data_IF_017387302777
#
_entry.id   IF_017387302777
#
_cell.length_a   1.000
_cell.length_b   1.000
_cell.length_c   1.000
_cell.angle_alpha   90.00
_cell.angle_beta   90.00
_cell.angle_gamma   90.00
#
_symmetry.space_group_name_H-M   'P 1'
#
loop_
_entity.id
_entity.type
_entity.pdbx_description
1 polymer ?
#
# COMPACT_ATOMS: atom_id res chain seq x y z
N UNK A 1 -17.49 0.87 -20.65
CA UNK A 1 -16.96 2.08 -19.28
C UNK A 1 -15.82 1.70 -18.35
N UNK A 2 -14.83 2.72 -17.97
CA UNK A 2 -13.78 2.18 -16.92
C UNK A 2 -14.21 1.36 -15.92
N UNK A 3 -15.60 1.14 -15.43
CA UNK A 3 -16.14 0.16 -14.37
C UNK A 3 -17.69 -0.88 -14.77
N UNK A 4 -16.88 -1.30 -16.03
CA UNK A 4 -18.48 -1.83 -16.39
C UNK A 4 -18.75 -2.91 -15.58
N UNK A 5 -17.85 -3.80 -14.88
CA UNK A 5 -18.09 -5.15 -14.72
C UNK A 5 -18.77 -4.91 -13.09
N UNK A 6 -19.18 -3.44 -12.97
CA UNK A 6 -19.62 -3.55 -11.53
C UNK A 6 -20.70 -4.65 -10.81
N UNK A 7 -20.70 -4.74 -9.43
CA UNK A 7 -22.06 -5.64 -9.17
C UNK A 7 -22.14 -6.62 -9.89
N UNK A 8 -20.99 -7.04 -10.49
CA UNK A 8 -21.00 -8.64 -11.02
C UNK A 8 -21.80 -8.23 -12.35
N UNK A 9 -21.71 -7.15 -12.82
CA UNK A 9 -21.97 -6.61 -14.94
C UNK A 9 -21.54 -7.71 -15.42
N UNK A 10 -22.89 -8.53 -16.51
CA UNK A 10 -22.17 -9.42 -17.52
C UNK A 10 -22.29 -11.04 -16.67
N UNK A 11 -22.42 -11.61 -18.10
CA UNK A 11 -22.56 -13.15 -17.73
C UNK A 11 -21.23 -13.89 -16.99
N UNK A 12 -21.57 -14.95 -16.16
CA UNK A 12 -20.62 -15.01 -15.29
C UNK A 12 -19.56 -15.89 -16.44
N UNK A 13 -20.25 -16.68 -17.76
CA UNK A 13 -18.80 -17.14 -18.70
C UNK A 13 -17.43 -16.04 -18.80
N UNK A 14 -18.06 -14.49 -18.95
CA UNK A 14 -16.98 -13.72 -19.30
C UNK A 14 -16.81 -13.38 -17.71
N UNK A 15 -17.11 -13.25 -16.71
CA UNK A 15 -16.43 -12.88 -15.69
C UNK A 15 -15.33 -13.59 -14.97
N UNK A 16 -15.68 -14.98 -15.21
CA UNK A 16 -14.88 -16.14 -14.81
C UNK A 16 -13.64 -16.31 -15.14
N UNK A 17 -13.25 -15.29 -16.77
CA UNK A 17 -12.49 -15.50 -17.35
C UNK A 17 -11.08 -14.41 -16.33
N UNK A 18 -11.64 -13.92 -15.21
CA UNK A 18 -10.68 -13.34 -14.40
C UNK A 18 -9.62 -14.52 -13.78
N UNK A 19 -8.08 -13.80 -14.22
CA UNK A 19 -7.04 -14.78 -13.73
C UNK A 19 -7.06 -15.22 -12.44
N UNK A 20 -7.68 -14.65 -11.23
CA UNK A 20 -7.96 -15.31 -9.92
C UNK A 20 -8.42 -16.28 -9.88
N UNK A 21 -9.22 -17.22 -10.82
CA UNK A 21 -9.89 -18.15 -11.12
C UNK A 21 -9.18 -19.09 -11.12
N UNK A 22 -7.62 -19.25 -11.94
CA UNK A 22 -6.34 -19.82 -12.20
C UNK A 22 -6.74 -20.73 -10.72
N UNK A 23 -6.77 -22.50 -11.39
CA UNK A 23 -6.28 -23.46 -10.39
C UNK A 23 -7.80 -23.61 -9.36
N UNK A 24 -8.96 -23.30 -9.59
CA UNK A 24 -10.24 -23.70 -8.86
C UNK A 24 -11.23 -23.73 -9.78
N UNK A 25 -12.20 -24.64 -9.85
CA UNK A 25 -13.12 -25.07 -10.38
C UNK A 25 -14.18 -24.27 -10.08
N UNK A 26 -14.49 -23.55 -11.35
CA UNK A 26 -15.32 -22.18 -11.14
C UNK A 26 -16.77 -22.12 -11.58
N UNK A 27 -17.23 -23.88 -11.98
CA UNK A 27 -18.57 -23.51 -12.02
C UNK A 27 -20.07 -23.56 -11.18
N UNK A 28 -19.61 -24.10 -9.80
CA UNK A 28 -20.17 -23.91 -8.83
C UNK A 28 -20.39 -22.10 -8.59
N UNK A 29 -19.69 -21.41 -9.02
CA UNK A 29 -19.83 -20.23 -8.89
C UNK A 29 -20.76 -18.81 -9.55
N UNK A 30 -21.15 -19.81 -10.87
CA UNK A 30 -22.01 -19.48 -11.85
C UNK A 30 -23.49 -19.69 -11.20
N UNK A 31 -23.61 -20.52 -10.08
CA UNK A 31 -24.90 -20.75 -9.63
C UNK A 31 -25.49 -19.56 -8.11
N UNK A 32 -26.75 -19.09 -8.31
CA UNK A 32 -27.13 -18.28 -7.79
C UNK A 32 -26.83 -17.87 -6.11
N UNK A 33 -26.85 -19.10 -6.00
CA UNK A 33 -26.55 -19.69 -4.02
C UNK A 33 -24.77 -19.47 -3.64
N UNK A 34 -24.12 -19.72 -4.62
CA UNK A 34 -22.72 -19.48 -4.77
C UNK A 34 -22.48 -18.24 -5.16
N UNK A 35 -22.79 -17.31 -5.20
CA UNK A 35 -22.57 -16.09 -5.81
C UNK A 35 -21.95 -15.40 -4.75
N UNK A 36 -20.40 -14.74 -5.07
CA UNK A 36 -19.56 -13.96 -4.78
C UNK A 36 -19.24 -12.66 -5.07
N UNK A 37 -19.17 -11.47 -4.61
CA UNK A 37 -18.43 -10.34 -5.28
C UNK A 37 -17.57 -9.85 -4.07
N UNK A 38 -16.39 -8.70 -4.42
CA UNK A 38 -15.80 -8.24 -3.59
C UNK A 38 -15.11 -6.92 -4.58
N UNK A 39 -14.68 -6.09 -3.60
CA UNK A 39 -14.34 -4.30 -4.01
C UNK A 39 -12.61 -4.61 -4.16
N UNK A 40 -12.24 -4.46 -5.37
CA UNK A 40 -10.50 -3.76 -5.17
C UNK A 40 -10.04 -2.53 -5.62
N UNK A 41 -10.39 -2.06 -4.56
CA UNK A 41 -9.73 -0.31 -4.52
C UNK A 41 -8.51 -0.74 -5.48
N UNK A 42 -8.03 0.03 -6.27
CA UNK A 42 -6.12 0.08 -6.29
C UNK A 42 -5.62 1.72 -7.04
N UNK A 43 -4.23 1.90 -6.51
CA UNK A 43 -3.33 2.62 -7.37
C UNK A 43 -2.12 2.43 -7.52
N UNK A 44 -1.45 3.09 -8.09
CA UNK A 44 0.06 2.59 -7.98
C UNK A 44 0.52 2.12 -6.95
N UNK A 45 1.66 0.65 -6.96
CA UNK A 45 2.24 0.32 -5.94
C UNK A 45 3.51 0.79 -4.91
N UNK A 46 3.92 2.12 -6.30
CA UNK A 46 5.06 2.53 -5.32
C UNK A 46 6.18 1.76 -4.93
N UNK A 47 6.34 0.67 -5.91
CA UNK A 47 6.98 -0.57 -5.85
C UNK A 47 8.70 -0.31 -5.14
N UNK A 48 8.96 -1.32 -4.42
CA UNK A 48 10.84 -0.92 -4.29
C UNK A 48 10.87 -1.75 -5.24
N UNK A 49 10.90 -2.36 -6.49
CA UNK A 49 11.82 -2.73 -7.64
C UNK A 49 10.94 -2.39 -8.66
N UNK A 50 10.37 -1.10 -9.12
CA UNK A 50 9.28 -0.72 -9.30
C UNK A 50 9.89 -1.11 -11.33
N UNK A 51 9.13 -2.53 -11.72
CA UNK A 51 9.31 -2.95 -13.21
C UNK A 51 9.07 -1.62 -14.50
N UNK A 52 8.43 -0.43 -13.94
CA UNK A 52 7.93 0.39 -14.81
C UNK A 52 9.45 1.71 -14.88
N UNK A 53 10.31 1.65 -13.94
CA UNK A 53 11.73 2.28 -13.58
C UNK A 53 12.01 1.39 -14.84
N UNK A 54 12.58 0.13 -14.64
CA UNK A 54 13.17 -0.66 -15.84
C UNK A 54 13.11 -0.52 -17.29
N UNK A 55 11.76 -0.33 -17.31
CA UNK A 55 11.12 -0.55 -18.85
C UNK A 55 11.41 0.56 -19.45
N UNK A 56 11.61 1.64 -18.45
CA UNK A 56 12.22 3.20 -19.30
C UNK A 56 13.02 3.24 -20.05
N UNK A 57 13.16 4.14 -21.41
CA UNK A 57 14.35 3.71 -22.39
C UNK A 57 14.99 5.30 -21.77
N UNK A 58 14.31 6.41 -21.65
CA UNK A 58 14.69 7.18 -21.05
C UNK A 58 15.05 7.89 -19.99
N UNK A 59 15.15 6.85 -19.09
CA UNK A 59 15.09 7.20 -17.49
C UNK A 59 14.58 8.20 -16.77
N UNK A 60 13.41 8.66 -17.66
CA UNK A 60 12.43 9.49 -17.06
C UNK A 60 11.68 9.25 -15.89
N UNK A 61 11.82 8.10 -15.25
CA UNK A 61 10.66 7.25 -13.86
C UNK A 61 11.78 7.14 -12.76
N UNK A 62 11.74 7.52 -11.85
CA UNK A 62 12.79 7.05 -10.77
C UNK A 62 11.92 7.10 -9.30
N UNK A 63 12.18 6.80 -8.14
CA UNK A 63 11.86 6.53 -6.75
C UNK A 63 12.31 7.59 -6.38
N UNK A 64 11.91 8.26 -5.16
CA UNK A 64 12.33 9.67 -5.14
C UNK A 64 12.65 8.73 -3.33
N UNK A 65 13.73 9.48 -3.20
CA UNK A 65 15.00 8.53 -1.94
C UNK A 65 13.87 9.13 -0.49
N UNK A 66 13.58 10.23 -0.13
CA UNK A 66 13.13 10.33 0.90
C UNK A 66 11.86 9.77 1.49
N UNK A 67 11.09 9.24 0.40
CA UNK A 67 9.64 9.30 0.36
C UNK A 67 9.36 7.84 0.02
N UNK A 68 10.42 7.40 -1.17
CA UNK A 68 9.71 6.18 -1.96
C UNK A 68 8.80 6.19 -3.28
N UNK A 69 7.87 7.68 -3.11
CA UNK A 69 7.52 8.35 -4.33
C UNK A 69 8.15 8.05 -5.31
N UNK A 70 7.61 7.03 -6.47
CA UNK A 70 7.61 6.33 -7.70
C UNK A 70 7.35 7.56 -8.92
N UNK A 71 7.66 8.38 -9.77
CA UNK A 71 7.35 9.52 -10.36
C UNK A 71 7.43 9.07 -11.67
N UNK A 72 7.00 9.98 -12.51
CA UNK A 72 7.17 10.22 -14.25
C UNK A 72 7.71 11.56 -14.38
N UNK A 73 8.95 11.80 -14.65
CA UNK A 73 9.65 13.30 -14.76
C UNK A 73 8.85 13.81 -16.02
N UNK A 74 7.94 14.89 -16.51
CA UNK A 74 7.36 15.03 -17.55
C UNK A 74 8.15 15.95 -18.32
N UNK A 75 9.29 16.54 -17.70
CA UNK A 75 10.39 17.16 -18.74
C UNK A 75 10.97 16.32 -19.39
N UNK A 76 11.68 15.35 -18.81
CA UNK A 76 12.61 13.96 -19.27
C UNK A 76 11.76 13.31 -19.94
N UNK A 77 10.26 13.00 -20.19
CA UNK A 77 10.04 11.81 -20.79
C UNK A 77 9.77 12.33 -22.08
N UNK A 78 9.85 11.24 -22.85
CA UNK A 78 9.91 11.53 -24.49
C UNK A 78 8.72 10.56 -24.89
N UNK A 79 8.12 9.85 -24.23
CA UNK A 79 6.78 9.13 -24.36
C UNK A 79 7.19 7.74 -25.49
N UNK A 80 7.85 7.06 -24.61
CA UNK A 80 8.48 5.64 -25.59
C UNK A 80 7.13 4.58 -25.23
N UNK A 81 6.33 5.02 -24.47
CA UNK A 81 5.13 4.13 -24.43
C UNK A 81 5.27 2.62 -23.47
N UNK A 82 6.77 2.44 -23.28
CA UNK A 82 7.22 1.05 -22.91
C UNK A 82 6.61 0.86 -21.27
N UNK A 83 6.87 2.23 -20.49
CA UNK A 83 6.86 1.98 -19.54
C UNK A 83 5.17 1.41 -19.05
N UNK A 84 4.26 2.09 -19.57
CA UNK A 84 2.79 1.14 -19.90
C UNK A 84 2.44 -0.12 -19.87
N UNK A 85 3.21 -1.48 -20.87
CA UNK A 85 3.64 -2.33 -20.77
C UNK A 85 4.26 -3.17 -19.61
N UNK A 86 5.51 -2.39 -18.69
CA UNK A 86 6.50 -3.08 -18.11
C UNK A 86 5.41 -2.94 -16.50
N UNK A 87 4.23 -1.67 -16.39
CA UNK A 87 3.96 -1.75 -15.19
C UNK A 87 2.57 -3.20 -14.96
N UNK A 88 3.32 -3.85 -14.05
CA UNK A 88 2.15 -5.32 -14.69
C UNK A 88 0.55 -4.85 -14.13
N UNK A 89 0.61 -4.00 -13.10
CA UNK A 89 -0.41 -3.32 -12.33
C UNK A 89 -1.24 -2.51 -13.38
N UNK A 90 -0.67 -2.17 -14.65
CA UNK A 90 -1.71 -1.33 -15.51
C UNK A 90 -1.68 0.05 -14.62
N UNK A 91 -0.81 0.61 -14.12
CA UNK A 91 -1.43 2.03 -13.27
C UNK A 91 -0.47 3.44 -13.94
N UNK A 92 0.12 3.04 -15.48
CA UNK A 92 0.95 4.19 -15.78
C UNK A 92 -0.27 4.00 -17.36
N UNK A 93 -0.41 5.01 -17.17
CA UNK A 93 -1.60 5.68 -18.56
C UNK A 93 -0.96 6.94 -19.06
N UNK A 94 -1.36 6.60 -20.62
CA UNK A 94 -0.72 7.47 -21.32
C UNK A 94 -1.41 8.87 -21.94
N UNK A 95 -1.14 9.89 -21.46
CA UNK A 95 -1.92 11.34 -22.04
C UNK A 95 -1.76 11.38 -23.37
N UNK A 96 -2.91 11.06 -24.54
CA UNK A 96 -2.94 10.96 -25.96
C UNK A 96 -2.62 12.74 -26.25
N UNK A 97 -2.84 13.53 -25.79
CA UNK A 97 -2.76 14.87 -26.08
C UNK A 97 -0.77 15.62 -25.75
N UNK A 98 -0.69 15.50 -24.63
CA UNK A 98 0.89 15.71 -24.06
C UNK A 98 1.58 14.92 -25.07
N UNK A 99 1.10 13.64 -25.18
CA UNK A 99 2.12 12.63 -25.64
C UNK A 99 3.13 11.93 -24.79
N UNK A 100 2.56 12.16 -23.48
CA UNK A 100 3.64 11.68 -22.10
C UNK A 100 2.71 11.04 -21.19
N UNK A 101 3.72 9.78 -20.61
CA UNK A 101 3.37 8.95 -19.44
C UNK A 101 2.67 9.31 -18.31
N UNK A 102 1.54 9.48 -17.81
CA UNK A 102 1.47 9.86 -16.61
C UNK A 102 0.77 8.74 -15.35
N UNK A 103 1.04 8.63 -13.90
CA UNK A 103 1.05 8.14 -12.92
C UNK A 103 0.26 8.76 -11.81
N UNK A 104 -0.19 7.43 -10.75
CA UNK A 104 -0.40 8.04 -9.53
C UNK A 104 1.10 8.09 -8.91
N UNK A 105 0.38 9.84 -8.35
CA UNK A 105 1.83 10.71 -7.70
C UNK A 105 1.92 10.50 -6.67
N UNK A 106 0.86 9.74 -5.88
CA UNK A 106 0.91 9.30 -4.31
C UNK A 106 0.49 10.74 -3.45
N UNK A 107 -0.28 11.66 -4.13
CA UNK A 107 -0.09 12.87 -3.66
C UNK A 107 1.08 13.75 -3.30
N UNK A 108 2.08 13.35 -3.77
CA UNK A 108 3.53 13.98 -2.48
C UNK A 108 2.86 15.59 -2.49
N UNK A 109 2.76 16.44 -3.18
CA UNK A 109 2.52 17.69 -2.40
C UNK A 109 1.76 18.26 -0.97
N UNK A 110 0.83 17.13 -0.81
CA UNK A 110 0.09 16.97 0.20
C UNK A 110 0.96 15.86 1.36
N UNK A 111 1.47 15.00 0.54
CA UNK A 111 2.44 14.01 2.12
C UNK A 111 3.96 15.14 2.28
N UNK A 112 4.38 15.36 1.42
CA UNK A 112 5.84 16.40 1.93
C UNK A 112 4.99 17.61 3.08
N UNK A 113 3.54 17.42 3.16
CA UNK A 113 3.36 18.58 4.34
C UNK A 113 2.96 17.51 5.46
N UNK A 114 3.03 16.33 5.50
CA UNK A 114 2.53 15.57 6.50
C UNK A 114 1.19 15.13 6.45
N UNK A 115 0.51 15.36 4.98
CA UNK A 115 -1.45 15.54 4.93
C UNK A 115 -1.38 14.01 4.18
N UNK A 116 -3.03 13.13 4.42
CA UNK A 116 -2.88 11.79 3.73
C UNK A 116 -2.94 12.06 2.32
N UNK A 117 -3.11 11.03 1.11
CA UNK A 117 -3.26 11.54 -0.28
C UNK A 117 -4.82 11.79 -0.21
N UNK A 118 -4.93 12.13 -1.21
CA UNK A 118 -7.15 12.80 -1.24
C UNK A 118 -7.95 11.01 -1.15
N UNK A 119 -7.36 10.16 -1.54
CA UNK A 119 -8.10 8.79 -1.95
C UNK A 119 -8.15 8.21 -0.88
N UNK A 120 -7.23 8.39 0.05
CA UNK A 120 -7.24 7.96 1.41
C UNK A 120 -8.03 8.49 2.92
N UNK A 121 -7.96 10.20 2.83
CA UNK A 121 -8.36 10.80 3.26
C UNK A 121 -9.81 10.81 2.82
N UNK A 122 -10.29 11.15 1.76
CA UNK A 122 -11.96 11.04 1.34
C UNK A 122 -12.19 9.26 1.53
N UNK A 123 -11.67 8.60 2.06
CA UNK A 123 -12.20 7.16 1.64
C UNK A 123 -13.07 6.85 2.77
N UNK A 124 -14.32 6.86 2.51
CA UNK A 124 -16.18 7.15 3.32
C UNK A 124 -16.18 5.50 4.24
N UNK A 125 -15.34 3.99 3.75
CA UNK A 125 -15.38 3.49 3.94
C UNK A 125 -14.34 2.70 5.02
N UNK A 126 -13.71 4.46 5.38
CA UNK A 126 -12.31 4.34 6.61
C UNK A 126 -11.33 3.22 6.31
N UNK A 127 -11.26 2.65 4.97
CA UNK A 127 -10.22 1.10 4.90
C UNK A 127 -8.82 1.55 4.45
N UNK A 128 -8.54 2.65 4.38
CA UNK A 128 -7.19 2.92 3.84
C UNK A 128 -6.29 3.35 5.28
N UNK A 129 -5.18 3.32 5.40
CA UNK A 129 -4.11 3.17 6.54
C UNK A 129 -2.59 3.72 5.29
N UNK A 130 -2.58 5.12 6.37
CA UNK A 130 -0.90 5.57 5.74
C UNK A 130 0.17 5.63 6.98
N UNK A 131 1.31 4.70 6.89
CA UNK A 131 2.26 4.62 7.84
C UNK A 131 3.47 4.45 7.50
N UNK A 132 4.82 4.67 7.85
CA UNK A 132 6.44 4.56 7.42
C UNK A 132 6.37 3.20 7.54
N UNK A 133 7.18 2.67 6.58
CA UNK A 133 7.50 1.29 6.29
C UNK A 133 9.36 1.64 6.24
N UNK A 134 10.31 1.55 7.20
CA UNK A 134 11.82 1.12 6.83
C UNK A 134 12.05 0.14 6.06
N UNK A 135 12.84 -0.03 5.06
CA UNK A 135 13.00 -1.02 4.41
C UNK A 135 14.83 -0.98 4.25
N UNK A 136 15.61 -2.14 3.68
CA UNK A 136 16.85 -1.83 3.14
C UNK A 136 16.90 -2.43 1.94
N UNK A 137 17.81 -0.88 1.11
CA UNK A 137 17.65 -0.58 -0.10
C UNK A 137 18.36 -1.56 -0.90
N UNK A 138 19.31 -1.98 -0.19
CA UNK A 138 20.61 -3.34 -0.72
C UNK A 138 20.36 -4.66 -0.83
N UNK A 139 19.19 -5.05 -0.07
CA UNK A 139 18.13 -6.43 -0.02
C UNK A 139 17.34 -6.52 -1.09
N UNK A 140 17.00 -5.61 -2.14
CA UNK A 140 15.54 -5.24 -2.52
C UNK A 140 15.81 -6.11 -4.17
N UNK A 141 17.42 -6.77 -4.39
CA UNK A 141 17.17 -7.39 -6.06
C UNK A 141 17.36 -8.80 -5.43
N UNK A 142 17.62 -9.30 -4.30
CA UNK A 142 18.11 -10.62 -3.32
C UNK A 142 16.49 -10.87 -3.44
N UNK A 143 15.52 -9.73 -2.42
CA UNK A 143 14.08 -10.37 -2.34
C UNK A 143 13.22 -10.50 -3.95
N UNK A 144 13.39 -9.80 -4.20
CA UNK A 144 12.85 -9.94 -5.74
C UNK A 144 13.07 -11.05 -6.70
N UNK A 145 14.27 -11.55 -6.38
CA UNK A 145 14.92 -12.45 -7.35
C UNK A 145 14.35 -14.17 -6.25
N UNK A 146 14.07 -14.40 -5.55
CA UNK A 146 14.19 -15.69 -4.76
C UNK A 146 13.25 -16.78 -6.14
N UNK A 147 14.10 -17.77 -5.96
CA UNK A 147 13.46 -18.98 -6.54
C UNK A 147 12.10 -19.23 -6.85
N UNK A 148 10.82 -19.31 -5.91
CA UNK A 148 9.66 -19.52 -5.68
C UNK A 148 9.16 -18.22 -5.78
N UNK A 149 8.17 -17.75 -6.51
CA UNK A 149 6.90 -16.79 -6.42
C UNK A 149 6.31 -16.58 -4.92
N UNK A 150 5.59 -18.22 -4.45
CA UNK A 150 5.35 -18.02 -3.17
C UNK A 150 6.51 -17.34 -1.91
N UNK A 151 7.63 -17.37 -1.86
CA UNK A 151 8.79 -16.94 -1.33
C UNK A 151 8.25 -15.54 -0.75
N UNK A 152 8.03 -14.56 -2.12
CA UNK A 152 8.17 -13.16 -2.59
C UNK A 152 7.54 -12.20 -1.10
N UNK A 153 6.42 -12.76 -0.76
CA UNK A 153 5.71 -12.19 0.28
C UNK A 153 6.90 -12.05 1.80
N UNK A 154 7.24 -13.46 2.05
CA UNK A 154 8.43 -13.24 3.06
C UNK A 154 9.29 -13.09 3.06
N UNK A 155 9.84 -12.55 1.94
CA UNK A 155 11.12 -11.90 1.99
C UNK A 155 11.09 -10.25 1.54
N UNK A 156 9.93 -10.06 0.81
CA UNK A 156 9.70 -9.17 1.68
C UNK A 156 9.81 -8.15 2.57
N UNK A 157 8.92 -9.20 3.24
CA UNK A 157 8.84 -8.82 5.24
C UNK A 157 10.17 -9.03 5.96
N UNK A 158 11.21 -10.11 5.10
CA UNK A 158 12.71 -9.87 5.45
C UNK A 158 13.51 -8.38 5.43
N UNK A 159 13.04 -7.51 4.52
CA UNK A 159 13.64 -6.55 4.33
C UNK A 159 12.65 -5.49 4.86
N UNK A 160 11.61 -5.41 5.59
CA UNK A 160 11.26 -4.73 6.12
C UNK A 160 12.33 -4.40 8.05
N UNK A 161 12.42 -3.10 8.16
CA UNK A 161 13.30 -3.22 9.22
C UNK A 161 12.05 -2.57 10.47
N UNK A 162 12.64 -3.39 11.56
CA UNK A 162 11.89 -2.99 13.21
C UNK A 162 12.10 -1.49 13.49
N UNK A 163 11.57 -0.70 13.58
CA UNK A 163 11.62 0.67 14.11
C UNK A 163 11.71 0.85 15.65
N UNK A 164 11.70 0.05 16.41
CA UNK A 164 12.51 0.04 17.39
C UNK A 164 13.69 -0.76 18.06
N UNK A 165 14.24 -1.47 16.85
CA UNK A 165 15.67 -2.16 16.84
C UNK A 165 16.49 -1.41 17.38
N UNK A 166 17.63 -1.04 18.54
CA UNK A 166 18.39 -0.28 18.40
C UNK A 166 19.55 0.12 17.52
N UNK A 167 19.51 -0.96 16.92
CA UNK A 167 20.56 -1.03 15.70
C UNK A 167 19.73 -0.38 14.19
N UNK A 168 19.29 -0.78 14.43
CA UNK A 168 18.18 -0.20 13.09
C UNK A 168 17.77 1.83 13.12
N UNK A 169 17.45 1.89 14.37
CA UNK A 169 17.75 3.36 14.70
C UNK A 169 19.14 3.64 14.23
N UNK A 170 20.54 3.53 14.96
CA UNK A 170 21.72 3.86 14.54
C UNK A 170 21.65 3.81 13.04
N UNK A 171 21.67 2.97 12.59
CA UNK A 171 21.80 3.11 11.05
C UNK A 171 20.70 3.72 10.71
N UNK A 172 18.97 3.88 10.69
CA UNK A 172 18.26 4.96 9.78
C UNK A 172 19.39 6.16 10.33
N UNK A 173 20.14 6.82 11.10
CA UNK A 173 20.80 8.24 12.00
C UNK A 173 21.47 8.21 10.62
N UNK A 174 22.86 7.77 10.30
CA UNK A 174 23.76 6.93 9.71
C UNK A 174 23.23 7.50 8.11
N UNK A 175 22.30 6.79 7.75
CA UNK A 175 21.34 7.20 6.29
C UNK A 175 20.74 8.29 6.07
N UNK A 176 20.90 9.55 7.20
CA UNK A 176 20.45 10.62 7.37
C UNK A 176 18.83 10.30 7.48
N UNK A 177 17.89 9.87 8.17
CA UNK A 177 16.87 9.60 8.05
C UNK A 177 16.28 10.31 9.45
N UNK A 178 15.36 11.42 9.07
CA UNK A 178 14.74 11.94 10.56
C UNK A 178 14.45 11.29 11.49
N UNK A 179 14.39 11.84 12.64
CA UNK A 179 14.14 11.06 13.82
C UNK A 179 12.00 11.46 14.33
N UNK A 180 11.53 12.17 13.59
CA UNK A 180 10.77 12.39 12.53
C UNK A 180 9.57 11.29 12.13
N UNK A 181 10.61 10.43 10.78
CA UNK A 181 9.89 9.51 9.89
C UNK A 181 10.62 8.36 11.05
N UNK A 182 11.53 8.45 12.06
CA UNK A 182 11.28 7.04 12.95
C UNK A 182 10.23 6.87 13.88
N UNK A 183 9.67 8.02 14.63
CA UNK A 183 8.87 8.78 15.15
C UNK A 183 7.36 7.73 14.41
N UNK A 184 7.18 8.45 12.97
CA UNK A 184 6.24 7.89 12.16
C UNK A 184 6.04 6.46 12.09
N UNK A 185 7.11 6.03 11.87
CA UNK A 185 7.65 4.56 11.58
C UNK A 185 7.48 3.71 12.43
N UNK A 186 7.76 4.02 14.00
CA UNK A 186 7.37 3.43 15.31
C UNK A 186 5.99 3.24 15.82
N UNK A 187 5.00 4.05 15.24
CA UNK A 187 3.66 4.46 15.18
C UNK A 187 2.69 3.75 13.97
N UNK A 188 3.76 3.48 13.24
CA UNK A 188 2.93 3.26 12.04
C UNK A 188 2.07 2.49 12.17
N UNK A 189 0.57 2.21 11.38
CA UNK A 189 -1.09 1.24 11.47
C UNK A 189 0.08 0.11 10.02
N UNK A 190 0.53 0.76 9.05
CA UNK A 190 1.19 -0.77 7.79
C UNK A 190 1.77 -1.39 8.62
N UNK A 191 2.91 -1.01 9.33
CA UNK A 191 3.65 -1.66 9.90
C UNK A 191 3.22 -2.81 10.95
N UNK A 192 2.26 -2.39 11.62
CA UNK A 192 1.42 -3.12 12.33
C UNK A 192 0.77 -4.32 11.95
N UNK A 193 0.15 -4.22 10.59
CA UNK A 193 -0.72 -4.73 10.05
C UNK A 193 -0.02 -5.78 9.31
N UNK A 194 1.26 -5.16 8.96
CA UNK A 194 1.86 -6.22 7.90
C UNK A 194 2.81 -6.73 8.23
N UNK A 195 3.36 -6.55 9.21
CA UNK A 195 4.61 -7.15 9.76
C UNK A 195 4.43 -7.87 11.56
N UNK A 196 4.04 -6.89 12.39
CA UNK A 196 3.23 -7.67 13.29
C UNK A 196 2.04 -8.86 13.44
N UNK A 197 0.85 -7.87 12.87
CA UNK A 197 -0.57 -8.89 12.96
C UNK A 197 -0.72 -9.85 11.36
N UNK A 198 0.44 -9.48 10.37
CA UNK A 198 0.22 -10.00 9.65
C UNK A 198 -0.75 -10.61 8.61
N UNK A 199 -2.12 -9.12 9.05
CA UNK A 199 -2.97 -9.26 8.56
C UNK A 199 -3.23 -8.64 6.93
N UNK A 200 -2.26 -7.59 6.70
CA UNK A 200 -2.02 -6.97 5.39
C UNK A 200 -1.16 -7.84 4.44
N UNK A 201 -1.25 -8.03 3.37
CA UNK A 201 -0.86 -9.06 2.30
C UNK A 201 -0.80 -8.17 0.78
N UNK A 202 0.24 -8.43 0.20
CA UNK A 202 0.90 -7.33 -0.62
C UNK A 202 -0.20 -7.79 -1.97
N UNK A 203 -0.29 -6.96 -3.24
CA UNK A 203 -1.06 -7.62 -4.27
C UNK A 203 -0.24 -8.01 -5.16
N UNK A 204 -0.43 -9.31 -5.74
CA UNK A 204 0.20 -10.08 -6.46
C UNK A 204 2.04 -10.02 -6.50
N UNK A 205 2.60 -10.69 -5.54
CA UNK A 205 3.99 -10.11 -4.91
C UNK A 205 4.78 -10.99 -6.04
N UNK A 206 4.37 -12.10 -6.97
CA UNK A 206 4.44 -12.90 -8.15
C UNK A 206 5.32 -11.98 -9.61
N UNK A 207 4.47 -10.67 -9.32
CA UNK A 207 5.31 -9.52 -10.28
C UNK A 207 6.94 -9.16 -9.89
N UNK A 208 7.39 -9.38 -8.82
CA UNK A 208 8.48 -9.46 -8.37
C UNK A 208 8.89 -7.84 -8.20
N UNK A 209 7.79 -7.07 -7.97
CA UNK A 209 8.19 -5.81 -7.89
C UNK A 209 8.16 -4.97 -6.11
N UNK A 210 8.06 -6.12 -5.17
CA UNK A 210 8.00 -5.54 -4.17
C UNK A 210 7.16 -4.62 -4.02
N UNK A 211 5.72 -4.81 -4.12
CA UNK A 211 4.53 -3.38 -3.93
C UNK A 211 4.27 -2.48 -2.13
N UNK A 212 4.21 -1.62 -2.94
CA UNK A 212 4.06 -1.08 -1.29
C UNK A 212 2.44 -0.66 -0.80
N UNK A 213 1.82 -1.44 -1.51
CA UNK A 213 0.20 -0.84 -1.23
C UNK A 213 -0.81 -2.17 -0.92
N UNK A 214 -0.86 -2.83 0.51
CA UNK A 214 -0.80 -3.87 0.98
C UNK A 214 -2.43 -4.37 1.45
N UNK A 215 -3.18 -5.38 1.16
CA UNK A 215 -4.49 -5.78 1.65
C UNK A 215 -4.71 -6.30 2.51
N UNK A 216 -5.73 -5.99 3.30
CA UNK A 216 -6.18 -7.06 4.09
C UNK A 216 -7.61 -7.79 3.61
N UNK A 217 -7.36 -8.99 3.44
CA UNK A 217 -8.50 -9.99 2.79
C UNK A 217 -9.99 -10.11 3.30
N UNK A 218 -10.74 -9.27 2.40
CA UNK A 218 -12.10 -9.49 2.86
C UNK A 218 -12.72 -10.76 3.70
N UNK A 219 -13.30 -10.55 4.71
CA UNK A 219 -14.21 -12.00 5.46
C UNK A 219 -15.84 -12.02 4.23
N UNK A 220 -16.42 -13.01 4.14
CA UNK A 220 -17.07 -13.23 3.46
C UNK A 220 -18.39 -13.88 4.48
N UNK A 221 -20.17 -13.55 3.60
CA UNK A 221 -20.77 -14.36 4.61
C UNK A 221 -20.38 -16.05 4.76
N UNK A 222 -20.79 -16.81 5.35
CA UNK A 222 -20.58 -18.13 5.71
C UNK A 222 -21.36 -18.88 4.32
N UNK A 223 -21.25 -20.22 3.51
CA UNK A 223 -22.05 -20.68 2.61
C UNK A 223 -23.44 -21.38 3.34
N UNK A 224 -24.47 -21.19 2.44
CA UNK A 224 -25.93 -22.13 2.85
C UNK A 224 -26.17 -22.96 3.66
N UNK A 225 -24.98 -24.17 3.08
CA UNK A 225 -24.55 -25.26 3.59
C UNK A 225 -24.57 -25.54 4.78
N UNK A 226 -23.18 -24.61 5.19
CA UNK A 226 -23.07 -24.43 6.38
C UNK A 226 -23.68 -23.76 7.98
N UNK A 227 -24.80 -22.92 7.29
CA UNK A 227 -25.51 -22.45 8.04
C UNK A 227 -26.78 -23.51 8.41
N UNK A 228 -26.81 -24.46 8.08
CA UNK A 228 -27.71 -25.35 7.54
C UNK A 228 -27.96 -26.48 8.95
N UNK A 229 -26.75 -26.08 9.70
CA UNK A 229 -26.38 -26.60 11.03
C UNK A 229 -25.60 -27.97 10.77
N UNK A 230 -24.52 -28.23 9.95
CA UNK A 230 -23.54 -29.45 9.55
C UNK A 230 -22.47 -28.57 10.24
N UNK A 231 -22.34 -27.90 11.34
CA UNK A 231 -21.13 -27.18 12.05
C UNK A 231 -19.73 -27.64 12.11
N UNK A 232 -19.05 -27.63 11.23
CA UNK A 232 -17.53 -28.14 11.92
C UNK A 232 -17.04 -26.89 12.83
N UNK A 233 -17.32 -26.35 13.85
CA UNK A 233 -16.50 -25.41 14.08
C UNK A 233 -14.87 -25.96 14.41
N UNK A 234 -14.06 -25.05 13.92
CA UNK A 234 -12.66 -25.21 14.61
C UNK A 234 -12.49 -24.86 15.56
N UNK A 235 -12.79 -25.01 16.70
CA UNK A 235 -13.05 -24.63 18.12
C UNK A 235 -13.88 -23.42 18.49
N UNK A 236 -13.19 -22.47 18.60
CA UNK A 236 -14.49 -21.22 18.99
C UNK A 236 -14.76 -19.99 17.74
N UNK A 237 -13.64 -20.51 16.59
CA UNK A 237 -14.16 -19.96 15.29
C UNK A 237 -14.64 -20.19 14.17
N UNK A 238 -15.39 -20.10 13.29
CA UNK A 238 -15.83 -20.15 12.50
C UNK A 238 -14.83 -20.76 11.30
N UNK A 239 -14.87 -21.85 10.44
CA UNK A 239 -14.04 -22.15 9.84
C UNK A 239 -13.87 -20.95 8.54
N UNK A 240 -12.93 -20.62 8.12
CA UNK A 240 -12.35 -20.05 7.34
C UNK A 240 -12.51 -20.24 5.68
N UNK A 241 -12.47 -22.02 5.77
CA UNK A 241 -12.25 -22.45 4.36
C UNK A 241 -14.27 -22.38 4.11
N UNK A 242 -14.89 -22.29 4.87
CA UNK A 242 -16.45 -22.22 4.75
C UNK A 242 -16.76 -21.20 4.30
N UNK A 243 -16.39 -19.66 4.58
CA UNK A 243 -16.51 -18.64 3.72
C UNK A 243 -17.07 -18.68 2.37
N UNK A 244 -17.63 -17.78 1.39
CA UNK A 244 -18.23 -17.80 0.61
C UNK A 244 -17.20 -17.55 -0.87
N UNK A 245 -16.18 -16.45 0.02
CA UNK A 245 -15.55 -16.47 -1.29
C UNK A 245 -14.40 -17.28 -0.79
N UNK A 246 -13.99 -17.74 -2.22
CA UNK A 246 -12.53 -18.76 -2.56
C UNK A 246 -11.61 -18.25 -1.83
N UNK A 247 -10.70 -19.03 -0.81
CA UNK A 247 -9.84 -18.45 -0.23
C UNK A 247 -8.89 -18.75 -1.10
N UNK A 248 -8.75 -19.87 -1.93
CA UNK A 248 -7.68 -19.91 -3.28
C UNK A 248 -7.57 -18.96 -3.89
N UNK A 249 -8.99 -18.17 -3.96
CA UNK A 249 -8.82 -16.99 -4.88
C UNK A 249 -7.93 -15.68 -4.80
N UNK A 250 -8.65 -15.81 -3.23
CA UNK A 250 -7.72 -14.75 -2.56
C UNK A 250 -6.10 -15.02 -2.32
N UNK A 251 -6.06 -16.02 -2.42
CA UNK A 251 -4.36 -16.57 -2.47
C UNK A 251 -4.14 -16.08 -4.10
N UNK A 252 -4.53 -16.47 -4.99
CA UNK A 252 -3.97 -15.97 -6.42
C UNK A 252 -3.95 -14.05 -6.47
N UNK A 253 -4.67 -13.97 -5.72
CA UNK A 253 -4.16 -12.47 -5.85
C UNK A 253 -3.34 -11.94 -4.90
N UNK A 254 -3.29 -12.17 -3.45
CA UNK A 254 -2.37 -11.67 -2.70
C UNK A 254 -1.38 -12.61 -2.58
N UNK A 255 -0.45 -13.49 -2.59
CA UNK A 255 -0.06 -14.39 -2.20
C UNK A 255 0.46 -15.51 -3.08
N UNK A 256 0.49 -15.08 -4.21
CA UNK A 256 1.18 -16.02 -5.55
C UNK A 256 0.46 -17.42 -5.50
N UNK A 257 -0.72 -17.78 -4.81
CA UNK A 257 -1.70 -19.09 -4.78
C UNK A 257 -1.41 -19.64 -3.64
N UNK A 258 -0.45 -18.91 -2.69
CA UNK A 258 -0.58 -20.03 -1.31
C UNK A 258 -1.62 -19.39 0.14
N UNK A 259 -2.28 -20.72 0.14
CA UNK A 259 -3.71 -19.93 0.96
C UNK A 259 -3.30 -20.14 2.44
N UNK A 260 -2.33 -20.00 3.42
CA UNK A 260 -2.18 -20.51 4.28
C UNK A 260 -1.75 -18.93 5.57
N UNK A 261 -1.08 -17.91 4.84
CA UNK A 261 -0.73 -16.51 4.76
C UNK A 261 -2.47 -15.65 4.72
N UNK A 262 -3.18 -16.13 3.93
CA UNK A 262 -4.87 -15.52 3.83
C UNK A 262 -5.52 -16.09 4.60
N UNK A 263 -5.15 -17.42 4.92
CA UNK A 263 -6.12 -17.86 5.97
C UNK A 263 -5.85 -17.60 7.59
N UNK A 264 -4.46 -17.25 7.37
CA UNK A 264 -4.28 -16.73 8.95
C UNK A 264 -4.93 -15.32 9.60
N UNK A 265 -4.54 -14.88 8.18
CA UNK A 265 -5.01 -13.44 8.46
C UNK A 265 -6.80 -13.26 8.90
N UNK A 266 -7.78 -14.23 7.69
CA UNK A 266 -9.21 -14.19 7.98
C UNK A 266 -9.33 -15.16 9.19
N UNK A 267 -8.65 -15.54 9.91
CA UNK A 267 -8.90 -16.51 11.36
C UNK A 267 -8.29 -15.44 12.00
N UNK A 268 -7.66 -14.54 12.10
CA UNK A 268 -6.92 -13.26 13.02
C UNK A 268 -8.16 -12.12 13.42
N UNK A 269 -8.81 -11.99 11.64
CA UNK A 269 -9.81 -11.20 12.04
C UNK A 269 -10.97 -11.62 12.73
N UNK A 270 -11.20 -13.10 12.69
CA UNK A 270 -12.30 -13.71 13.48
C UNK A 270 -12.26 -13.81 15.06
N UNK A 271 -11.02 -14.06 15.16
CA UNK A 271 -10.92 -14.00 16.28
C UNK A 271 -11.08 -12.95 17.03
N UNK A 272 -10.34 -11.25 16.44
CA UNK A 272 -10.77 -10.44 16.79
C UNK A 272 -12.45 -10.08 17.03
N UNK A 273 -12.89 -10.57 16.45
CA UNK A 273 -14.74 -10.34 16.41
C UNK A 273 -15.12 -11.21 17.73
N UNK A 274 -14.58 -12.51 17.85
CA UNK A 274 -14.73 -13.65 18.65
C UNK A 274 -14.77 -13.27 20.14
N UNK A 275 -13.40 -12.07 19.98
CA UNK A 275 -13.35 -11.58 21.45
C UNK A 275 -14.30 -10.46 22.26
N UNK A 276 -13.93 -9.65 20.85
CA UNK A 276 -15.01 -8.68 21.17
C UNK A 276 -16.54 -8.83 21.34
N UNK A 277 -17.23 -9.67 21.14
CA UNK A 277 -18.37 -10.08 21.31
C UNK A 277 -18.15 -10.36 21.99
N UNK A 278 -17.32 -11.65 22.90
CA UNK A 278 -17.39 -12.38 24.29
C UNK A 278 -17.25 -10.94 25.34
N UNK A 279 -16.18 -10.11 25.10
CA UNK A 279 -16.19 -8.65 25.83
C UNK A 279 -17.42 -8.14 25.98
N UNK A 280 -18.51 -7.89 25.37
CA UNK A 280 -18.90 -6.58 24.26
C UNK A 280 -20.80 -7.25 24.85
N UNK A 281 -20.56 -8.60 24.86
CA UNK A 281 -22.44 -8.79 24.59
C UNK A 281 -22.09 -10.17 26.07
N UNK A 282 -21.17 -11.09 26.05
CA UNK A 282 -21.34 -12.02 26.75
C UNK A 282 -20.83 -11.60 28.48
N UNK A 283 -20.15 -10.98 27.95
CA UNK A 283 -19.82 -9.97 29.49
C UNK A 283 -18.29 -10.64 30.24
N UNK A 284 -17.77 -11.78 28.68
CA UNK A 284 -16.78 -12.32 29.31
C UNK A 284 -15.87 -12.57 28.03
N UNK A 285 -14.69 -11.95 27.78
CA UNK A 285 -13.51 -11.94 26.40
C UNK A 285 -13.35 -13.79 26.39
N UNK A 286 -13.66 -13.87 24.96
CA UNK A 286 -13.02 -15.31 24.43
C UNK A 286 -11.74 -15.21 24.71
N UNK A 287 -11.11 -15.43 25.77
CA UNK A 287 -9.75 -16.31 25.38
C UNK A 287 -9.16 -17.50 24.49
N UNK A 288 -9.66 -18.17 24.61
CA UNK A 288 -9.45 -19.44 23.86
C UNK A 288 -9.67 -19.01 21.98
N UNK A 289 -10.42 -18.22 21.61
CA UNK A 289 -10.40 -17.59 20.16
C UNK A 289 -8.95 -17.13 19.76
N UNK A 290 -8.54 -16.30 20.72
CA UNK A 290 -6.98 -16.11 20.90
C UNK A 290 -5.88 -16.92 21.04
N UNK A 291 -5.81 -17.61 21.49
CA UNK A 291 -4.66 -18.86 21.82
C UNK A 291 -4.67 -19.36 20.40
N UNK A 292 -5.99 -19.87 20.20
CA UNK A 292 -5.99 -20.91 18.49
C UNK A 292 -5.66 -19.87 17.52
N UNK A 293 -5.06 -18.80 17.57
CA UNK A 293 -4.21 -17.85 16.31
C UNK A 293 -3.65 -17.16 17.00
N UNK A 294 -2.97 -17.63 18.03
CA UNK A 294 -1.50 -17.20 18.78
C UNK A 294 -1.43 -15.44 19.13
N UNK A 295 -2.49 -15.16 19.28
CA UNK A 295 -2.74 -13.67 19.76
C UNK A 295 -3.03 -12.92 20.92
N UNK A 296 -1.81 -12.26 21.47
CA UNK A 296 -2.14 -11.76 22.89
C UNK A 296 -3.42 -10.78 23.01
N UNK A 297 -3.85 -10.60 24.38
CA UNK A 297 -4.98 -9.75 24.58
C UNK A 297 -4.64 -8.27 24.08
N UNK A 298 -3.14 -7.87 24.44
CA UNK A 298 -2.70 -6.51 23.90
C UNK A 298 -2.69 -6.12 22.41
N UNK A 299 -2.44 -7.17 21.68
CA UNK A 299 -2.73 -7.37 20.22
C UNK A 299 -4.14 -7.20 19.51
N UNK A 300 -5.44 -7.70 20.29
CA UNK A 300 -6.43 -7.61 19.69
C UNK A 300 -7.28 -6.37 19.80
N UNK A 301 -6.56 -5.68 21.03
CA UNK A 301 -7.42 -4.80 21.63
C UNK A 301 -6.73 -3.44 21.01
N UNK A 302 -5.14 -3.34 20.30
CA UNK A 302 -4.66 -2.64 19.44
C UNK A 302 -5.17 -2.86 18.09
N UNK A 303 -5.53 -4.18 17.64
CA UNK A 303 -6.25 -4.55 16.35
C UNK A 303 -7.25 -3.48 16.09
N UNK A 304 -8.28 -3.88 17.31
CA UNK A 304 -9.47 -3.51 17.69
C UNK A 304 -9.20 -1.70 17.27
N UNK A 305 -8.66 -1.03 18.26
CA UNK A 305 -8.87 0.30 18.42
C UNK A 305 -7.84 1.04 16.89
N UNK A 306 -7.37 0.43 15.73
CA UNK A 306 -6.69 0.77 14.63
C UNK A 306 -7.79 0.30 13.29
N UNK A 307 -8.66 -1.06 13.56
CA UNK A 307 -9.20 -1.20 12.56
C UNK A 307 -10.70 -0.79 12.82
N UNK A 308 -11.17 -0.99 13.81
CA UNK A 308 -12.68 -0.83 14.02
C UNK A 308 -12.83 0.38 14.70
N UNK A 309 -12.43 1.48 16.05
CA UNK A 309 -12.32 2.34 16.06
C UNK A 309 -11.83 3.55 14.72
N UNK A 310 -10.98 3.33 14.42
CA UNK A 310 -10.30 3.98 13.21
C UNK A 310 -10.15 5.11 13.81
N UNK A 311 -9.63 6.15 14.46
CA UNK A 311 -9.89 7.50 14.42
C UNK A 311 -8.99 8.10 13.37
N UNK A 312 -8.35 9.33 13.38
CA UNK A 312 -8.20 9.66 12.08
C UNK A 312 -6.67 9.62 12.39
N UNK A 313 -6.04 9.86 13.23
CA UNK A 313 -4.94 10.07 13.59
C UNK A 313 -4.03 8.54 13.84
N UNK A 314 -4.51 7.51 13.98
CA UNK A 314 -4.46 5.90 14.48
C UNK A 314 -4.16 5.44 12.67
N UNK A 315 -5.05 6.30 11.92
CA UNK A 315 -4.58 5.56 10.13
C UNK A 315 -3.66 6.55 9.50
N UNK A 316 -3.49 7.44 9.94
CA UNK A 316 -2.89 8.50 8.88
C UNK A 316 -1.60 9.20 10.03
N UNK A 317 -0.44 8.03 9.86
CA UNK A 317 0.90 8.79 10.41
C UNK A 317 1.90 8.76 9.44
N UNK A 318 1.81 10.11 8.79
CA UNK A 318 2.67 10.70 8.03
C UNK A 318 3.66 11.85 8.30
N UNK A 319 4.49 11.66 8.34
CA UNK A 319 5.68 12.31 8.76
C UNK A 319 5.74 14.09 7.48
N UNK A 320 6.31 14.74 8.18
CA UNK A 320 6.99 15.98 7.00
C UNK A 320 7.94 15.64 6.23
N UNK A 321 7.90 15.85 4.94
CA UNK A 321 9.16 15.57 4.54
C UNK A 321 9.92 16.90 4.39
N UNK A 322 11.14 16.95 4.97
CA UNK A 322 12.11 17.91 4.99
C UNK A 322 12.31 18.46 3.90
N UNK A 323 12.01 19.55 3.04
CA UNK A 323 12.48 19.81 1.84
C UNK A 323 13.66 20.84 2.14
N UNK A 324 13.80 21.77 3.46
CA UNK A 324 14.77 22.48 3.86
C UNK A 324 16.15 21.59 4.03
N UNK A 325 16.43 20.80 3.95
CA UNK A 325 17.74 19.72 3.83
C UNK A 325 18.07 20.04 2.45
N UNK A 326 17.46 19.94 1.16
CA UNK A 326 17.92 19.96 -0.19
C UNK A 326 17.78 20.82 -0.85
N UNK A 327 16.76 21.99 -0.81
CA UNK A 327 16.48 23.29 -1.34
C UNK A 327 16.28 24.49 -0.10
N UNK A 328 17.05 25.48 -0.14
CA UNK A 328 16.99 26.31 0.26
C UNK A 328 15.49 27.25 0.32
N UNK A 329 15.06 26.63 1.21
CA UNK A 329 13.54 26.77 1.42
C UNK A 329 13.51 28.71 1.73
N UNK A 330 14.08 29.59 2.23
CA UNK A 330 13.84 31.27 2.35
C UNK A 330 13.63 31.89 1.12
N UNK A 331 14.38 31.13 0.45
CA UNK A 331 14.45 31.61 -1.05
C UNK A 331 12.72 31.50 -1.69
N UNK A 332 12.90 29.87 -1.82
CA UNK A 332 11.71 29.27 -2.48
C UNK A 332 10.33 29.90 -1.43
N UNK A 333 10.16 30.07 -0.41
CA UNK A 333 9.01 30.51 0.24
C UNK A 333 8.98 32.15 -0.22
N UNK A 334 9.98 33.07 -0.31
CA UNK A 334 10.02 34.34 -1.02
C UNK A 334 9.47 34.52 -2.69
N UNK A 335 9.73 33.43 -3.05
CA UNK A 335 9.44 33.27 -4.91
C UNK A 335 8.57 32.27 -5.40
N UNK A 336 8.13 31.05 -4.77
CA UNK A 336 7.58 30.16 -5.53
C UNK A 336 6.66 30.57 -5.59
N UNK A 337 5.45 30.04 -6.56
CA UNK A 337 4.03 30.56 -7.36
C UNK A 337 4.23 31.85 -8.28
N UNK A 338 5.22 32.24 -8.48
CA UNK A 338 5.15 33.50 -9.26
C UNK A 338 5.86 32.48 -10.89
N UNK A 339 4.85 32.13 -11.68
CA UNK A 339 4.80 31.79 -12.46
C UNK A 339 5.40 32.31 -13.98
N UNK A 340 5.86 33.82 -13.47
CA UNK A 340 6.49 34.56 -14.78
C UNK A 340 7.27 34.15 -15.41
N UNK A 341 7.97 33.12 -15.52
CA UNK A 341 9.13 32.92 -15.98
C UNK A 341 9.55 31.13 -15.65
N UNK A 342 10.76 30.72 -15.26
CA UNK A 342 11.44 30.08 -14.89
C UNK A 342 12.00 30.04 -13.44
N UNK A 343 11.86 30.97 -12.28
CA UNK A 343 11.93 31.26 -11.62
C UNK A 343 11.97 30.77 -10.27
N UNK A 344 10.72 29.42 -10.52
CA UNK A 344 10.58 28.17 -8.97
C UNK A 344 11.68 26.78 -9.75
N UNK A 345 11.95 26.83 -11.08
CA UNK A 345 12.26 25.82 -11.80
C UNK A 345 13.93 25.21 -11.36
N UNK A 346 14.55 24.36 -10.86
CA UNK A 346 15.70 23.97 -10.63
C UNK A 346 17.10 23.69 -11.49
N UNK A 347 16.03 23.56 -13.12
CA UNK A 347 17.13 23.54 -14.18
C UNK A 347 17.63 24.47 -14.90
N UNK A 348 18.64 24.91 -14.23
CA UNK A 348 19.48 26.06 -14.92
C UNK A 348 20.58 25.72 -14.98
N UNK A 349 21.70 25.47 -15.86
CA UNK A 349 23.02 26.05 -15.73
C UNK A 349 22.83 27.80 -15.54
N UNK A 350 24.33 28.37 -15.17
CA UNK A 350 24.50 29.63 -14.74
C UNK A 350 24.14 30.25 -16.11
N UNK A 351 24.80 29.71 -17.09
CA UNK A 351 24.06 30.41 -18.48
C UNK A 351 22.72 29.95 -18.72
N UNK A 352 21.71 31.06 -19.19
CA UNK A 352 20.45 31.07 -20.10
C UNK A 352 20.58 31.68 -21.50
N UNK A 353 20.16 30.77 -22.06
CA UNK A 353 19.76 31.58 -23.66
C UNK A 353 19.31 32.76 -23.86
N UNK A 354 18.40 33.32 -22.54
CA UNK A 354 17.79 34.17 -22.42
C UNK A 354 18.48 35.26 -21.45
N UNK A 355 19.58 35.26 -21.00
CA UNK A 355 20.11 35.81 -19.72
C UNK A 355 19.20 36.14 -18.88
N UNK A 356 17.95 34.97 -18.45
CA UNK A 356 17.13 35.01 -17.12
C UNK A 356 17.67 34.93 -15.75
N UNK A 357 17.98 35.95 -15.06
CA UNK A 357 18.90 35.23 -13.27
C UNK A 357 17.43 35.19 -11.91
N UNK A 358 17.52 34.00 -11.50
CA UNK A 358 16.73 33.25 -10.99
C UNK A 358 16.92 34.32 -9.94
N UNK A 359 15.03 34.83 -9.56
CA UNK A 359 15.12 35.73 -8.67
C UNK A 359 15.19 35.25 -7.16
N UNK A 360 16.47 35.84 -6.44
CA UNK A 360 17.02 35.56 -5.23
C UNK A 360 16.14 36.13 -4.05
N UNK A 361 15.42 35.53 -2.86
CA UNK A 361 14.82 36.53 -1.42
C UNK A 361 15.84 36.82 -0.91
N UNK A 362 16.47 37.80 -1.13
CA UNK A 362 17.18 39.13 -0.18
C UNK A 362 16.89 39.45 0.54
N UNK A 363 16.63 39.38 2.07
CA UNK A 363 16.33 39.79 3.19
C UNK A 363 17.03 41.30 3.13
N UNK A 364 15.89 42.28 3.53
CA UNK A 364 16.77 43.59 3.62
C UNK A 364 16.67 43.42 5.05
N UNK A 365 18.35 43.79 5.31
CA UNK A 365 18.39 44.48 6.84
C UNK A 365 18.05 44.92 7.43
N UNK A 366 17.16 44.83 8.72
CA UNK A 366 16.51 45.50 9.09
C UNK A 366 17.98 46.41 9.87
N UNK A 367 17.89 47.77 9.64
CA UNK A 367 18.60 48.33 10.66
C UNK A 367 17.75 48.84 11.97
N UNK A 368 18.60 48.45 12.33
CA UNK A 368 18.28 49.08 14.05
C UNK A 368 18.51 50.14 14.95
#
# INVERSE_FOLDING_TARGET
GPNWEEILGGEFAKRSKDKNFDDIQKDIYGQFENTFMMYLPRLCEHCLNPACVASCPSGSIYKREEDGIVLIDQDKCRGWRMCISGCPYKKIYYNWKSGKAEKCIFCYPRIEAGQPTVCSETCVGRIRYLGVLLYDADRIQEAASVEHDRDLYQAQLDIFLDPNDPAVIEQARIDGIPDKWMEAARNSPVYKMAVEWKVALPLHPEYRTLPMVWYVPPLSPISAAANAGNIGINGEIPDVKQLRIPVKYLANLLTAGDTFPVERALERMLAMRAYQRGKHVDGKPNMEALAQVQMSVLEVEEMYQVMAIANYEDRFVIPTTHREYAENTFDVRGGCGFSFGNGCSDGASETSLFGGTKRRTIPIQAEV
#
